data_IF_905652163921
#
_entry.id   IF_905652163921
#
_cell.length_a   1.000
_cell.length_b   1.000
_cell.length_c   1.000
_cell.angle_alpha   90.00
_cell.angle_beta   90.00
_cell.angle_gamma   90.00
#
_symmetry.space_group_name_H-M   'P 1'
#
loop_
_entity.id
_entity.type
_entity.pdbx_description
1 polymer ?
#
# COMPACT_ATOMS: atom_id res chain seq x y z
N UNK A 1 22.83 -1.71 1.34
CA UNK A 1 21.97 -0.61 1.11
C UNK A 1 20.26 -1.13 1.14
N UNK A 2 19.41 -0.98 2.01
CA UNK A 2 18.50 -2.24 2.66
C UNK A 2 17.65 -0.71 1.84
N UNK A 3 17.11 -1.06 0.75
CA UNK A 3 15.25 -0.39 0.28
C UNK A 3 14.65 -0.83 1.29
N UNK A 4 14.10 -0.39 2.35
CA UNK A 4 12.68 -0.01 2.87
C UNK A 4 11.50 0.06 2.00
N UNK A 5 11.02 -1.23 2.14
CA UNK A 5 10.26 -1.47 1.11
C UNK A 5 8.91 -1.45 1.51
N UNK A 6 8.25 -0.47 1.34
CA UNK A 6 6.76 -0.79 0.95
C UNK A 6 6.16 -1.69 0.86
N UNK A 7 6.96 -2.26 0.09
CA UNK A 7 6.89 -3.79 -0.69
C UNK A 7 6.66 -4.86 0.77
N UNK A 8 7.14 -4.68 1.87
CA UNK A 8 6.95 -5.39 3.13
C UNK A 8 5.40 -5.41 3.54
N UNK A 9 4.86 -4.08 3.45
CA UNK A 9 3.74 -3.58 3.57
C UNK A 9 2.34 -4.31 2.61
N UNK A 10 2.89 -4.50 1.02
CA UNK A 10 1.74 -5.07 0.21
C UNK A 10 1.72 -6.17 0.19
N UNK A 11 0.76 -6.62 -0.16
CA UNK A 11 0.53 -8.22 -0.43
C UNK A 11 0.29 -8.50 -1.65
N UNK A 12 1.77 -8.81 -2.28
CA UNK A 12 2.20 -8.87 -3.62
C UNK A 12 1.85 -9.53 -4.88
N UNK A 13 1.22 -10.80 -4.32
CA UNK A 13 0.82 -11.75 -5.18
C UNK A 13 -0.71 -11.16 -5.31
N UNK A 14 -1.57 -11.03 -4.26
CA UNK A 14 -2.67 -10.41 -4.22
C UNK A 14 -2.62 -8.50 -5.02
N UNK A 15 -2.24 -8.08 -4.81
CA UNK A 15 -1.76 -7.17 -6.11
C UNK A 15 -1.27 -6.98 -7.44
N UNK A 16 -0.55 -8.04 -7.54
CA UNK A 16 -0.75 -8.80 -8.98
C UNK A 16 -1.85 -8.93 -9.64
N UNK A 17 -2.70 -10.46 -9.04
CA UNK A 17 -3.72 -10.92 -9.78
C UNK A 17 -5.13 -9.71 -9.65
N UNK A 18 -5.39 -8.67 -8.85
CA UNK A 18 -6.16 -7.72 -8.98
C UNK A 18 -5.88 -6.70 -9.98
N UNK A 19 -4.47 -6.60 -10.14
CA UNK A 19 -3.85 -5.60 -11.38
C UNK A 19 -4.70 -6.33 -12.86
N UNK A 20 -4.22 -7.33 -12.75
CA UNK A 20 -4.46 -8.01 -14.01
C UNK A 20 -6.11 -8.31 -14.23
N UNK A 21 -7.21 -8.39 -13.48
CA UNK A 21 -8.47 -8.55 -13.18
C UNK A 21 -8.49 -7.51 -13.36
N UNK A 22 -8.58 -6.46 -13.09
CA UNK A 22 -9.16 -4.78 -12.86
C UNK A 22 -8.50 -4.13 -14.73
N UNK A 23 -7.97 -5.15 -14.82
CA UNK A 23 -7.44 -4.28 -16.42
C UNK A 23 -6.83 -4.94 -17.44
N UNK A 24 -7.99 -5.91 -17.83
CA UNK A 24 -7.94 -7.19 -18.93
C UNK A 24 -7.36 -6.95 -20.13
N UNK A 25 -7.65 -5.92 -20.79
CA UNK A 25 -7.15 -5.19 -21.86
C UNK A 25 -5.37 -4.82 -21.80
N UNK A 26 -4.84 -5.00 -21.09
CA UNK A 26 -3.18 -4.12 -20.33
C UNK A 26 -2.25 -5.45 -21.00
N UNK A 27 -1.37 -5.47 -21.53
CA UNK A 27 -0.39 -6.17 -22.11
C UNK A 27 0.48 -6.74 -20.50
N UNK A 28 1.03 -7.80 -20.64
CA UNK A 28 1.74 -7.79 -19.26
C UNK A 28 2.86 -6.84 -18.70
N UNK A 29 3.43 -6.54 -19.43
CA UNK A 29 4.70 -5.32 -19.42
C UNK A 29 3.85 -4.18 -18.70
N UNK A 30 3.22 -3.59 -18.96
CA UNK A 30 2.09 -2.51 -18.47
C UNK A 30 1.72 -3.10 -17.04
N UNK A 31 1.39 -4.08 -17.21
CA UNK A 31 0.74 -4.40 -15.40
C UNK A 31 2.44 -4.36 -14.25
N UNK A 32 3.29 -4.87 -15.04
CA UNK A 32 4.09 -4.49 -14.29
C UNK A 32 4.99 -3.63 -14.11
N UNK A 33 4.48 -2.41 -15.35
CA UNK A 33 4.90 -1.19 -14.81
C UNK A 33 4.29 -0.25 -13.89
N UNK A 34 2.61 -1.12 -13.32
CA UNK A 34 1.47 -0.61 -12.66
C UNK A 34 2.35 -0.87 -11.23
N UNK A 35 2.47 -1.96 -11.43
CA UNK A 35 3.05 -2.74 -9.79
C UNK A 35 3.95 -2.43 -9.23
N UNK A 36 5.50 -1.86 -10.28
CA UNK A 36 6.44 -1.23 -9.95
C UNK A 36 6.04 -0.32 -9.26
N UNK A 37 5.29 0.68 -10.41
CA UNK A 37 5.26 2.44 -9.69
C UNK A 37 4.51 1.95 -8.26
N UNK A 38 3.29 1.15 -7.82
CA UNK A 38 2.52 1.86 -6.92
C UNK A 38 3.62 0.94 -5.52
N UNK A 39 4.30 0.48 -5.66
CA UNK A 39 5.13 -0.50 -4.73
C UNK A 39 6.44 0.33 -4.64
N UNK A 40 6.87 1.26 -5.11
CA UNK A 40 7.97 2.24 -5.20
C UNK A 40 7.80 3.69 -5.44
N UNK A 41 6.65 4.02 -4.13
CA UNK A 41 6.10 5.12 -4.55
C UNK A 41 7.69 6.46 -4.09
N UNK A 42 7.41 7.56 -5.14
CA UNK A 42 8.10 8.50 -5.24
C UNK A 42 7.81 9.80 -4.09
N UNK A 43 9.22 10.42 -4.06
CA UNK A 43 8.48 11.40 -2.54
C UNK A 43 9.37 11.77 -1.76
N UNK A 44 9.96 13.19 -1.44
CA UNK A 44 10.77 13.36 -0.51
C UNK A 44 10.45 13.56 0.64
N UNK A 45 8.76 13.46 0.83
CA UNK A 45 8.11 13.40 2.92
C UNK A 45 7.13 12.25 2.81
N UNK A 46 6.81 12.27 3.62
CA UNK A 46 5.62 11.30 3.79
C UNK A 46 4.30 11.39 3.27
N UNK A 47 4.33 12.66 3.70
CA UNK A 47 2.73 13.52 2.94
C UNK A 47 3.02 13.56 1.81
N UNK A 48 4.09 13.80 0.72
CA UNK A 48 3.73 13.65 -0.48
C UNK A 48 4.15 12.22 -1.29
N UNK A 49 4.71 11.35 -0.65
CA UNK A 49 4.05 9.66 -0.66
C UNK A 49 2.82 9.36 -0.57
N UNK A 50 2.14 10.06 0.51
CA UNK A 50 0.98 9.82 0.50
C UNK A 50 -0.28 10.65 -0.35
N UNK A 51 -0.06 11.75 -0.95
CA UNK A 51 -0.25 12.48 -2.15
C UNK A 51 -0.39 11.37 -2.76
N UNK A 52 0.76 11.09 -3.49
CA UNK A 52 0.94 10.60 -4.51
C UNK A 52 0.04 8.97 -4.82
N UNK A 53 -0.02 8.49 -3.45
CA UNK A 53 -0.47 6.97 -3.51
C UNK A 53 -1.75 7.46 -3.54
N UNK A 54 -2.67 8.34 -2.65
CA UNK A 54 -3.97 8.37 -2.98
C UNK A 54 -4.55 8.85 -4.17
N UNK A 55 -3.66 9.27 -5.11
CA UNK A 55 -4.13 9.48 -6.76
C UNK A 55 -3.41 8.60 -6.89
N UNK A 56 -2.98 7.79 -7.08
CA UNK A 56 -2.64 6.34 -7.87
C UNK A 56 -4.11 5.75 -7.83
N UNK A 57 -4.64 5.71 -6.69
CA UNK A 57 -5.82 5.08 -6.08
C UNK A 57 -7.15 5.46 -6.57
N UNK A 58 -6.86 7.08 -6.79
CA UNK A 58 -8.47 7.24 -7.24
C UNK A 58 -7.98 7.46 -9.13
N UNK A 59 -7.12 7.71 -9.82
CA UNK A 59 -6.79 8.55 -10.85
C UNK A 59 -6.47 7.00 -11.66
N UNK A 60 -5.71 5.64 -11.42
CA UNK A 60 -4.91 4.94 -11.88
C UNK A 60 -3.54 4.90 -11.91
N UNK A 61 -2.69 4.06 -12.30
CA UNK A 61 -1.26 4.30 -12.71
C UNK A 61 -1.09 4.28 -14.33
N UNK A 62 -0.92 5.72 -14.24
CA UNK A 62 -0.42 5.44 -15.78
C UNK A 62 0.65 4.96 -15.93
N UNK A 63 0.56 4.22 -17.23
CA UNK A 63 1.67 3.32 -18.15
C UNK A 63 1.44 2.96 -19.24
N UNK A 64 2.82 3.09 -19.92
CA UNK A 64 2.84 3.05 -21.10
C UNK A 64 3.72 1.85 -21.38
N UNK A 65 2.75 1.17 -22.95
CA UNK A 65 3.20 -0.09 -23.20
C UNK A 65 3.31 0.09 -24.73
N UNK A 66 4.29 -1.44 -25.61
CA UNK A 66 4.09 -1.01 -26.90
C UNK A 66 3.34 -2.15 -27.50
N UNK A 67 2.48 -1.17 -28.75
CA UNK A 67 1.20 -2.19 -29.42
C UNK A 67 1.50 -1.88 -30.81
N UNK A 68 1.31 -3.00 -31.74
CA UNK A 68 1.65 -2.66 -33.30
C UNK A 68 2.29 -1.32 -33.88
N UNK A 69 3.85 -1.67 -33.00
CA UNK A 69 4.94 -1.20 -33.26
C UNK A 69 4.54 0.74 -32.76
N UNK A 70 4.26 0.90 -32.11
CA UNK A 70 3.37 2.52 -30.90
C UNK A 70 3.77 1.72 -29.93
N UNK A 71 4.09 3.38 -29.00
CA UNK A 71 4.38 3.23 -27.83
C UNK A 71 2.47 3.92 -27.40
N UNK A 72 1.69 3.36 -26.86
CA UNK A 72 0.32 3.66 -26.36
C UNK A 72 0.54 3.96 -25.09
N UNK A 73 -0.36 4.65 -24.48
CA UNK A 73 -0.40 4.97 -23.11
C UNK A 73 -1.87 4.76 -22.46
N UNK A 74 -1.95 4.28 -21.02
CA UNK A 74 -3.32 3.59 -20.10
C UNK A 74 -3.27 4.10 -18.79
N UNK A 75 -4.70 4.22 -18.22
CA UNK A 75 -4.50 4.33 -17.22
C UNK A 75 -4.47 2.52 -16.00
N UNK A 76 -4.04 2.22 -15.70
CA UNK A 76 -3.89 0.79 -15.12
C UNK A 76 -5.07 1.15 -13.46
N UNK A 77 -5.84 0.29 -13.53
CA UNK A 77 -7.32 0.68 -12.24
C UNK A 77 -6.27 -0.13 -10.79
N UNK A 78 -5.95 0.74 -9.85
CA UNK A 78 -6.11 0.17 -8.74
C UNK A 78 -7.38 -0.59 -8.04
N UNK A 79 -8.33 0.04 -7.91
CA UNK A 79 -9.76 0.07 -7.26
C UNK A 79 -10.61 -0.06 -8.27
N UNK A 80 -12.03 -0.68 -8.36
CA UNK A 80 -12.87 -0.76 -8.75
C UNK A 80 -14.23 -0.06 -7.79
N UNK A 81 -14.26 1.50 -7.95
CA UNK A 81 -15.38 1.85 -7.28
C UNK A 81 -16.90 2.40 -7.74
N UNK A 82 -16.86 1.32 -8.70
CA UNK A 82 -18.23 1.19 -9.49
C UNK A 82 -19.09 -0.25 -9.09
N UNK A 83 -17.94 -1.35 -8.80
CA UNK A 83 -18.10 -2.68 -8.66
C UNK A 83 -17.48 -3.45 -7.41
N UNK A 84 -17.85 -3.10 -6.30
CA UNK A 84 -17.16 -3.01 -5.24
C UNK A 84 -16.73 -4.68 -5.00
N UNK A 85 -17.85 -5.96 -5.47
CA UNK A 85 -17.24 -6.45 -5.09
C UNK A 85 -16.28 -7.26 -6.04
N UNK A 86 -16.00 -6.76 -7.17
CA UNK A 86 -14.72 -6.74 -8.27
C UNK A 86 -13.40 -6.81 -7.08
N UNK A 87 -13.20 -6.01 -6.06
CA UNK A 87 -12.19 -6.25 -5.76
C UNK A 87 -11.98 -7.16 -4.60
N UNK A 88 -10.96 -7.29 -4.35
CA UNK A 88 -10.19 -8.53 -3.07
C UNK A 88 -9.86 -8.09 -1.30
N UNK A 89 -11.23 -7.84 -1.10
CA UNK A 89 -10.85 -7.59 0.29
C UNK A 89 -9.98 -8.83 1.36
N UNK A 90 -9.64 -8.28 2.40
CA UNK A 90 -8.89 -9.03 3.38
C UNK A 90 -8.91 -8.32 4.27
N UNK A 91 -9.25 -9.10 5.98
CA UNK A 91 -9.30 -8.21 6.88
C UNK A 91 -7.79 -8.87 7.69
N UNK A 92 -6.89 -7.99 7.96
CA UNK A 92 -6.12 -9.39 9.23
C UNK A 92 -5.82 -8.53 10.95
N UNK A 93 -5.72 -9.91 11.07
CA UNK A 93 -5.85 -9.25 12.68
C UNK A 93 -4.75 -9.62 13.13
N UNK A 94 -4.23 -8.40 13.99
CA UNK A 94 -2.78 -8.57 14.68
C UNK A 94 -1.29 -8.75 13.33
N UNK A 95 -1.38 -7.87 12.62
CA UNK A 95 -0.53 -8.17 11.64
C UNK A 95 0.76 -6.37 11.87
N UNK A 96 1.75 -7.68 12.08
CA UNK A 96 3.03 -6.69 12.72
C UNK A 96 3.54 -6.18 11.77
N UNK A 97 3.42 -5.00 11.92
CA UNK A 97 4.78 -4.19 11.06
C UNK A 97 5.93 -3.81 11.51
N UNK A 98 7.21 -4.56 11.06
CA UNK A 98 8.75 -3.81 11.46
C UNK A 98 9.05 -2.84 11.11
N UNK A 99 9.36 -1.84 11.40
CA UNK A 99 9.72 -0.62 10.70
C UNK A 99 11.62 -1.04 10.97
N UNK A 100 12.15 -0.65 10.14
CA UNK A 100 13.68 -1.11 9.77
C UNK A 100 14.26 0.40 9.76
N UNK A 101 14.16 0.84 11.02
CA UNK A 101 14.90 2.50 11.14
C UNK A 101 16.69 2.29 10.52
N UNK A 102 16.99 3.23 9.41
CA UNK A 102 18.70 3.08 9.30
C UNK A 102 19.09 3.59 10.83
N UNK A 103 20.13 2.76 11.00
CA UNK A 103 21.35 3.31 12.09
C UNK A 103 21.67 4.52 12.03
N UNK A 104 21.37 5.34 12.40
CA UNK A 104 21.75 6.85 12.81
C UNK A 104 23.29 6.72 13.18
N UNK A 105 24.34 6.93 12.49
CA UNK A 105 25.97 6.62 12.63
C UNK A 105 26.38 7.11 14.12
N UNK A 106 26.18 6.26 15.46
CA UNK A 106 26.71 7.21 16.33
C UNK A 106 25.52 6.49 17.70
N UNK A 107 25.09 6.00 17.66
CA UNK A 107 23.76 5.90 18.97
C UNK A 107 23.35 4.38 18.74
N UNK A 108 24.01 3.70 19.90
CA UNK A 108 23.48 2.67 20.17
C UNK A 108 22.08 2.06 20.28
N UNK A 109 21.67 1.03 19.80
CA UNK A 109 20.30 0.97 20.08
C UNK A 109 18.98 1.69 18.83
N UNK A 110 19.12 1.03 17.55
CA UNK A 110 18.40 1.45 16.61
C UNK A 110 17.25 0.52 17.27
N UNK A 111 15.94 0.98 18.21
CA UNK A 111 15.12 0.33 18.85
C UNK A 111 13.56 0.07 17.30
N UNK A 112 14.13 -1.29 17.26
CA UNK A 112 12.87 -2.12 16.28
C UNK A 112 11.58 -1.59 17.00
N UNK A 113 11.04 -0.31 16.49
CA UNK A 113 9.41 -0.74 16.43
C UNK A 113 8.78 -1.14 16.07
N UNK A 114 8.05 -2.28 16.77
CA UNK A 114 7.14 -3.20 16.29
C UNK A 114 6.00 -2.48 16.20
N UNK A 115 4.82 -2.54 15.43
CA UNK A 115 3.73 -1.60 15.22
C UNK A 115 2.69 -2.62 14.76
N UNK A 116 2.22 -3.17 15.83
CA UNK A 116 0.95 -4.24 15.78
C UNK A 116 -0.46 -3.84 15.77
N UNK A 117 -1.05 -3.30 14.61
CA UNK A 117 -2.49 -2.76 15.19
C UNK A 117 -3.43 -4.05 14.94
N UNK A 118 -4.50 -3.46 15.69
CA UNK A 118 -5.41 -4.59 15.98
C UNK A 118 -6.19 -5.59 14.54
N UNK A 119 -6.15 -4.59 13.86
CA UNK A 119 -6.50 -4.87 12.30
C UNK A 119 -6.62 -4.09 10.99
N UNK A 120 -5.51 -4.96 10.18
CA UNK A 120 -5.46 -4.04 8.77
C UNK A 120 -6.52 -4.57 7.65
N UNK A 121 -7.15 -3.81 6.94
CA UNK A 121 -7.46 -3.97 5.90
C UNK A 121 -7.26 -3.63 4.65
N UNK A 122 -6.80 -4.94 3.82
CA UNK A 122 -6.28 -4.63 2.50
C UNK A 122 -7.28 -4.98 1.91
N UNK A 123 -7.21 -3.87 0.40
CA UNK A 123 -8.12 -3.88 -1.05
C UNK A 123 -7.06 -4.14 -1.99
N UNK A 124 -7.01 -5.05 -2.77
CA UNK A 124 -6.52 -5.51 -3.74
C UNK A 124 -4.68 -6.07 -3.65
N UNK A 125 -4.86 -6.07 -2.29
CA UNK A 125 -3.35 -6.15 -1.34
C UNK A 125 -2.79 -5.46 -0.99
N UNK A 126 -3.52 -3.68 -1.38
CA UNK A 126 -3.35 -2.51 -0.39
C UNK A 126 -3.48 -2.15 0.79
N UNK A 127 -2.74 -1.79 1.80
CA UNK A 127 -3.49 -1.81 3.17
C UNK A 127 -3.89 0.03 3.06
N UNK A 128 -5.56 -0.53 2.94
CA UNK A 128 -5.81 1.11 3.42
C UNK A 128 -6.56 1.40 3.97
N UNK A 129 -6.60 0.79 5.05
CA UNK A 129 -7.27 1.41 6.73
C UNK A 129 -6.68 0.44 7.69
N UNK A 130 -6.90 0.94 8.83
CA UNK A 130 -6.38 0.11 10.26
C UNK A 130 -7.52 0.29 11.45
N UNK A 131 -7.85 -0.55 11.89
CA UNK A 131 -8.68 -0.55 12.71
C UNK A 131 -8.02 -0.54 14.25
N UNK A 132 -7.85 0.06 15.44
CA UNK A 132 -7.55 0.00 16.78
C UNK A 132 -8.88 -0.02 17.76
N UNK A 133 -8.80 -1.51 18.07
CA UNK A 133 -9.72 -1.60 19.47
C UNK A 133 -9.25 -1.10 21.10
N UNK A 134 -10.38 -0.13 21.30
CA UNK A 134 -10.13 0.26 22.65
C UNK A 134 -10.84 -0.15 23.79
N UNK A 135 -10.62 -0.62 25.21
CA UNK A 135 -11.91 -1.29 25.78
C UNK A 135 -12.69 -0.19 26.48
N UNK A 136 -13.60 -0.13 26.21
CA UNK A 136 -14.86 0.89 26.29
C UNK A 136 -14.72 1.02 28.12
N UNK A 137 -14.48 0.01 29.12
CA UNK A 137 -14.16 -0.19 30.31
C UNK A 137 -12.89 1.07 30.20
N UNK A 138 -12.34 1.35 29.86
CA UNK A 138 -10.89 2.32 30.43
C UNK A 138 -11.55 3.71 30.27
N UNK A 139 -12.07 4.40 30.75
CA UNK A 139 -12.11 5.74 31.10
C UNK A 139 -11.19 6.96 30.47
N UNK A 140 -9.99 6.71 30.56
CA UNK A 140 -9.22 7.41 29.42
C UNK A 140 -8.57 7.21 28.28
N UNK A 141 -9.20 6.03 27.83
CA UNK A 141 -8.92 6.07 26.45
C UNK A 141 -9.39 6.87 25.61
N UNK A 142 -8.33 7.35 24.50
CA UNK A 142 -8.77 8.94 23.93
C UNK A 142 -8.31 8.42 22.30
N UNK A 143 -8.66 9.13 21.09
CA UNK A 143 -8.17 8.84 20.02
C UNK A 143 -7.30 8.85 19.78
N UNK A 144 -6.62 10.00 20.82
CA UNK A 144 -4.92 10.50 20.81
C UNK A 144 -3.96 9.10 21.45
N UNK A 145 -4.38 8.41 22.20
CA UNK A 145 -4.04 7.13 22.32
C UNK A 145 -3.55 6.06 21.17
N UNK A 146 -4.90 5.80 20.27
CA UNK A 146 -4.95 5.02 19.37
C UNK A 146 -3.40 5.22 18.19
N UNK A 147 -3.39 6.61 18.07
CA UNK A 147 -2.39 7.08 17.71
C UNK A 147 -1.00 6.94 17.41
N UNK A 148 -1.01 6.64 19.01
CA UNK A 148 0.53 6.41 19.62
C UNK A 148 0.88 5.20 19.74
N UNK A 149 -0.14 4.36 19.39
CA UNK A 149 0.17 2.59 19.80
C UNK A 149 0.62 2.20 18.31
#
# INVERSE_FOLDING_TARGET
MGEENYSQVVLADRLRQALVRLNPSLPAEAIDDAFRKITRLEGATLDARNRTFHRLLVDGVTVEYRADGAIRGAQALLLDFKDLDNNDWLAVNQYTVVENLPAATGAAQAGKHNRRPDVVIFVNGLPLGVVELKNAADEDATIWDARRA
#
